data_IF_281647001678
#
_entry.id   IF_281647001678
#
_cell.length_a   1.000
_cell.length_b   1.000
_cell.length_c   1.000
_cell.angle_alpha   90.00
_cell.angle_beta   90.00
_cell.angle_gamma   90.00
#
_symmetry.space_group_name_H-M   'P 1'
#
loop_
_entity.id
_entity.type
_entity.pdbx_description
1 polymer ?
#
# COMPACT_ATOMS: atom_id res chain seq x y z
N UNK A 1 0.11 -18.52 19.09
CA UNK A 1 0.60 -16.84 19.25
C UNK A 1 0.17 -16.73 18.44
N UNK A 2 -1.13 -15.91 18.64
CA UNK A 2 -2.07 -15.45 16.73
C UNK A 2 -1.28 -13.77 16.82
N UNK A 3 -1.27 -13.31 15.36
CA UNK A 3 -0.54 -12.21 14.82
C UNK A 3 -1.38 -11.97 13.90
N UNK A 4 -1.27 -10.54 13.47
CA UNK A 4 -1.29 -9.46 12.50
C UNK A 4 -0.53 -9.14 11.66
N UNK A 5 -1.27 -9.13 10.40
CA UNK A 5 -0.14 -8.37 9.44
C UNK A 5 -0.37 -7.20 8.38
N UNK A 6 0.05 -6.36 8.79
CA UNK A 6 0.49 -4.87 8.05
C UNK A 6 1.18 -4.63 7.28
N UNK A 7 0.42 -4.28 5.85
CA UNK A 7 1.12 -4.00 4.53
C UNK A 7 0.91 -2.62 4.28
N UNK A 8 2.29 -2.20 4.03
CA UNK A 8 2.01 -0.30 3.92
C UNK A 8 3.38 0.09 3.30
N UNK A 9 3.40 0.88 2.34
CA UNK A 9 4.31 1.89 1.65
C UNK A 9 5.18 2.19 2.75
N UNK A 10 6.30 2.12 3.13
CA UNK A 10 7.07 2.65 4.54
C UNK A 10 7.04 4.27 4.26
N UNK A 11 6.36 5.46 5.57
CA UNK A 11 7.04 6.52 5.77
C UNK A 11 8.08 6.45 6.40
N UNK A 12 8.79 5.86 6.66
CA UNK A 12 9.80 5.71 7.62
C UNK A 12 11.68 5.84 7.01
N UNK A 13 11.12 4.87 6.26
CA UNK A 13 12.17 4.88 4.65
C UNK A 13 12.26 5.54 3.57
N UNK A 14 12.42 6.71 3.37
CA UNK A 14 12.05 7.94 3.17
C UNK A 14 12.67 7.77 1.04
N UNK A 15 13.45 6.51 1.22
CA UNK A 15 14.12 6.03 0.01
C UNK A 15 13.57 4.94 -0.65
N UNK A 16 11.99 4.62 -0.20
CA UNK A 16 10.97 3.56 -1.04
C UNK A 16 9.62 3.66 -0.74
N UNK A 17 9.38 4.54 -1.48
CA UNK A 17 7.79 4.55 -1.50
C UNK A 17 7.30 3.46 -2.62
N UNK A 18 8.14 2.92 -3.40
CA UNK A 18 8.17 1.45 -4.33
C UNK A 18 7.67 0.10 -2.99
N UNK A 19 8.44 -0.28 -2.56
CA UNK A 19 8.48 -1.78 -1.54
C UNK A 19 7.44 -1.20 -0.41
N UNK A 20 6.92 -2.53 -0.44
CA UNK A 20 5.45 -2.44 0.69
C UNK A 20 6.14 -3.23 1.74
N UNK A 21 6.25 -3.03 2.85
CA UNK A 21 6.65 -3.42 4.37
C UNK A 21 5.59 -3.80 5.06
N UNK A 22 6.26 -5.09 5.46
CA UNK A 22 5.39 -6.23 6.40
C UNK A 22 5.35 -5.95 7.76
N UNK A 23 4.52 -5.48 8.46
CA UNK A 23 4.81 -5.67 10.05
C UNK A 23 3.82 -6.22 10.28
N UNK A 24 4.47 -7.48 11.50
CA UNK A 24 3.94 -8.22 12.31
C UNK A 24 3.38 -7.81 13.87
N UNK A 25 1.94 -7.86 13.86
CA UNK A 25 1.37 -7.28 15.21
C UNK A 25 1.52 -8.73 15.84
N UNK A 26 1.15 -8.52 17.26
CA UNK A 26 0.54 -9.43 18.15
C UNK A 26 -0.62 -9.14 18.52
N UNK A 27 -1.73 -10.36 18.37
CA UNK A 27 -3.44 -10.12 18.71
C UNK A 27 -3.40 -9.74 19.71
N UNK A 28 -4.09 -8.86 20.06
CA UNK A 28 -4.36 -8.42 21.56
C UNK A 28 -5.45 -9.31 22.66
N UNK A 29 -5.94 -10.29 21.53
CA UNK A 29 -6.33 -11.60 22.14
C UNK A 29 -5.59 -12.85 22.84
N UNK A 30 -4.26 -12.47 22.74
CA UNK A 30 -3.14 -12.93 23.20
C UNK A 30 -2.87 -12.72 25.31
N UNK A 31 -3.87 -11.44 25.49
CA UNK A 31 -3.87 -11.00 26.45
C UNK A 31 -5.12 -10.67 27.25
N UNK A 32 -6.18 -10.01 26.49
CA UNK A 32 -7.56 -9.99 26.58
C UNK A 32 -8.72 -10.77 26.04
N UNK A 33 -9.55 -11.28 26.86
CA UNK A 33 -10.55 -12.13 26.17
C UNK A 33 -11.49 -11.71 24.68
N UNK A 34 -11.39 -10.14 24.98
CA UNK A 34 -12.01 -9.27 24.18
C UNK A 34 -11.00 -8.18 23.69
N UNK A 35 -11.65 -7.47 22.24
CA UNK A 35 -10.84 -6.18 21.82
C UNK A 35 -11.20 -5.03 23.10
N UNK A 36 -9.80 -4.89 23.53
CA UNK A 36 -10.50 -3.40 23.94
C UNK A 36 -10.71 -2.24 23.11
N UNK A 37 -12.41 -1.12 23.94
CA UNK A 37 -13.06 -0.60 22.57
C UNK A 37 -12.18 1.33 23.59
N UNK A 38 -11.24 1.38 22.27
CA UNK A 38 -11.24 3.11 22.12
C UNK A 38 -11.57 4.13 22.00
N UNK A 39 -12.00 4.95 22.54
CA UNK A 39 -13.11 5.90 22.02
C UNK A 39 -12.74 6.82 20.80
N UNK A 40 -13.42 7.92 20.46
CA UNK A 40 -13.39 8.72 19.34
C UNK A 40 -12.58 9.94 19.83
N UNK A 41 -12.53 10.56 21.61
CA UNK A 41 -11.47 11.30 21.64
C UNK A 41 -10.09 10.67 21.86
N UNK A 42 -9.34 9.87 21.93
CA UNK A 42 -8.22 9.39 21.48
C UNK A 42 -8.01 9.94 20.56
N UNK A 43 -8.73 9.40 19.06
CA UNK A 43 -8.18 10.15 17.87
C UNK A 43 -8.29 10.97 17.30
N UNK A 44 -9.28 11.96 18.21
CA UNK A 44 -9.55 13.55 17.26
C UNK A 44 -8.79 14.16 18.74
N UNK A 45 -7.75 14.31 19.42
CA UNK A 45 -6.69 14.22 20.40
C UNK A 45 -5.27 14.31 19.49
N UNK A 46 -5.17 12.74 18.84
CA UNK A 46 -4.38 12.51 18.21
C UNK A 46 -4.19 13.29 16.46
N UNK A 47 -5.34 13.64 16.28
CA UNK A 47 -5.59 14.49 14.85
C UNK A 47 -5.07 16.04 15.07
N UNK A 48 -5.29 16.46 16.41
CA UNK A 48 -5.40 17.75 16.68
C UNK A 48 -3.93 17.76 16.88
N UNK A 49 -3.02 16.72 17.59
CA UNK A 49 -1.82 16.74 17.82
C UNK A 49 -0.94 17.08 16.31
N UNK A 50 -1.55 16.49 15.18
CA UNK A 50 -1.12 15.84 14.25
C UNK A 50 -0.65 17.93 13.25
N UNK A 51 -2.32 18.11 13.60
CA UNK A 51 -1.88 19.57 13.07
C UNK A 51 -1.14 20.43 13.68
N UNK A 52 -0.57 20.31 14.89
CA UNK A 52 -0.37 21.08 15.53
C UNK A 52 1.50 20.92 15.40
N UNK A 53 1.42 19.69 15.95
CA UNK A 53 2.98 19.18 16.00
C UNK A 53 3.74 18.56 14.63
N UNK A 54 5.04 18.89 14.81
CA UNK A 54 5.77 18.29 13.32
C UNK A 54 5.75 17.29 13.33
N UNK A 55 6.27 16.51 14.69
CA UNK A 55 6.96 15.18 14.69
C UNK A 55 5.40 14.64 15.23
N UNK A 56 4.51 15.02 15.33
CA UNK A 56 3.26 13.85 14.77
C UNK A 56 2.77 14.05 13.23
N UNK A 57 2.88 12.77 12.36
CA UNK A 57 2.57 12.93 11.33
C UNK A 57 1.43 11.46 10.72
N UNK A 58 0.76 12.05 9.94
CA UNK A 58 -0.04 11.36 9.04
C UNK A 58 -0.10 11.31 7.65
N UNK A 59 -0.15 9.48 7.28
CA UNK A 59 -0.19 9.17 5.64
C UNK A 59 -1.07 7.69 5.37
N UNK A 60 -1.27 8.20 4.03
CA UNK A 60 -2.23 7.33 3.74
C UNK A 60 -1.53 6.00 2.81
N UNK A 61 -0.94 5.02 3.68
CA UNK A 61 0.14 3.92 3.16
C UNK A 61 -0.64 2.69 3.60
N UNK A 62 -1.73 2.24 3.99
CA UNK A 62 -1.82 1.12 4.57
C UNK A 62 -2.42 0.32 3.44
N UNK A 63 -2.35 -0.80 2.89
CA UNK A 63 -2.37 -1.36 1.58
C UNK A 63 -3.39 -2.75 1.91
N UNK A 64 -2.57 -3.64 3.02
CA UNK A 64 -3.37 -4.62 3.19
C UNK A 64 -3.77 -4.88 4.62
N UNK A 65 -3.92 -5.92 5.46
CA UNK A 65 -4.60 -6.38 6.78
C UNK A 65 -5.21 -8.20 6.56
N UNK A 66 -3.90 -8.63 7.21
CA UNK A 66 -4.02 -10.36 7.05
C UNK A 66 -4.32 -10.50 8.86
N UNK A 67 -5.67 -11.24 8.68
CA UNK A 67 -5.82 -11.75 10.16
C UNK A 67 -4.78 -13.00 10.85
N UNK A 68 -4.73 -13.68 11.99
CA UNK A 68 -4.22 -14.92 12.40
C UNK A 68 -4.36 -15.56 11.50
N UNK A 69 -5.48 -15.83 10.90
CA UNK A 69 -6.35 -17.18 10.22
C UNK A 69 -5.83 -16.85 8.41
N UNK A 70 -4.89 -15.86 8.20
CA UNK A 70 -4.87 -15.17 6.79
C UNK A 70 -6.06 -14.76 5.73
N UNK A 71 -6.98 -14.49 6.93
CA UNK A 71 -8.24 -13.85 6.07
C UNK A 71 -7.49 -12.50 6.20
N UNK A 72 -7.88 -12.03 4.32
CA UNK A 72 -7.82 -10.67 4.09
C UNK A 72 -9.50 -9.59 4.63
N UNK A 73 -8.59 -8.43 5.02
CA UNK A 73 -9.89 -7.26 5.01
C UNK A 73 -9.93 -6.09 4.82
N UNK A 74 -10.80 -5.82 4.46
CA UNK A 74 -11.18 -4.14 3.61
C UNK A 74 -10.21 -3.34 4.87
N UNK A 75 -9.37 -2.27 4.09
CA UNK A 75 -8.30 -1.61 4.73
C UNK A 75 -9.26 -0.01 4.91
N UNK A 76 -10.03 0.30 4.63
CA UNK A 76 -10.54 1.36 5.22
C UNK A 76 -11.20 1.70 6.56
N UNK A 77 -11.14 1.02 7.18
CA UNK A 77 -11.52 1.07 8.46
C UNK A 77 -10.63 0.65 9.35
N UNK A 78 -9.36 0.70 9.20
CA UNK A 78 -8.23 0.51 9.94
C UNK A 78 -7.39 1.99 10.47
N UNK A 79 -6.37 1.76 11.49
CA UNK A 79 -5.76 2.80 11.89
C UNK A 79 -4.19 2.04 12.19
N UNK A 80 -3.48 2.04 11.98
CA UNK A 80 -2.68 1.96 12.48
C UNK A 80 -1.64 2.97 13.03
N UNK A 81 -1.34 3.16 14.48
CA UNK A 81 -0.30 4.02 14.95
C UNK A 81 0.63 3.55 15.10
N UNK A 82 2.13 4.00 14.94
CA UNK A 82 3.33 3.98 15.19
C UNK A 82 4.26 4.65 15.88
N UNK A 83 4.72 5.21 16.88
CA UNK A 83 5.26 6.09 17.60
C UNK A 83 6.09 5.48 18.35
N UNK A 84 7.01 6.80 18.74
CA UNK A 84 8.42 6.51 19.88
C UNK A 84 8.11 7.54 20.82
N UNK A 85 8.48 6.98 21.97
CA UNK A 85 9.05 8.09 22.85
C UNK A 85 10.23 8.57 23.16
N UNK A 86 10.86 9.68 23.98
CA UNK A 86 11.79 10.31 24.14
C UNK A 86 12.85 9.15 24.96
N UNK A 87 12.51 8.22 25.79
CA UNK A 87 13.34 7.33 26.19
C UNK A 87 13.77 5.84 24.87
N UNK A 88 13.03 6.06 23.66
CA UNK A 88 13.38 5.29 22.41
C UNK A 88 12.64 4.12 22.64
N UNK A 89 11.35 4.13 23.41
CA UNK A 89 10.72 3.23 23.77
C UNK A 89 9.82 2.88 22.36
N UNK A 90 9.06 2.16 21.67
CA UNK A 90 8.64 1.94 20.50
C UNK A 90 6.90 1.19 20.84
N UNK A 91 6.43 1.85 20.48
CA UNK A 91 4.63 1.63 20.45
C UNK A 91 4.02 1.66 19.00
N UNK A 92 3.37 0.55 18.87
CA UNK A 92 2.87 -0.25 17.44
C UNK A 92 1.76 -0.84 17.79
N UNK A 93 0.24 -0.29 17.22
CA UNK A 93 -0.64 -0.44 17.47
C UNK A 93 -1.55 -0.71 16.35
N UNK A 94 -2.57 -1.27 15.89
CA UNK A 94 -3.61 -1.77 15.03
C UNK A 94 -5.39 -1.85 15.71
N UNK A 95 -5.44 -0.39 15.22
CA UNK A 95 -7.28 -0.13 15.78
C UNK A 95 -8.05 -0.46 14.67
N UNK A 96 -9.34 -1.32 14.51
CA UNK A 96 -10.30 -1.59 13.68
C UNK A 96 -11.41 -0.16 14.13
N UNK A 97 -11.87 0.92 13.03
CA UNK A 97 -12.97 2.04 13.36
C UNK A 97 -14.09 0.87 13.47
N UNK A 98 -14.90 1.19 14.10
CA UNK A 98 -16.27 0.71 14.11
C UNK A 98 -17.43 1.74 15.18
N UNK A 99 -18.71 1.24 14.14
CA UNK A 99 -19.69 2.10 15.10
C UNK A 99 -20.59 1.21 16.20
N UNK A 100 -20.76 1.54 17.04
CA UNK A 100 -20.83 0.77 18.50
C UNK A 100 -22.75 1.91 18.89
N UNK A 101 -23.91 1.64 18.95
CA UNK A 101 -24.28 2.28 19.82
C UNK A 101 -24.52 3.68 19.07
N UNK A 102 -24.74 4.07 17.71
CA UNK A 102 -24.39 5.51 16.92
C UNK A 102 -23.15 6.06 17.81
N UNK A 103 -22.80 5.93 18.34
CA UNK A 103 -20.88 6.00 18.75
C UNK A 103 -19.78 5.41 17.77
N UNK A 104 -18.95 6.30 16.94
CA UNK A 104 -17.88 5.48 16.95
C UNK A 104 -16.66 5.48 18.02
N UNK A 105 -16.71 4.01 17.19
CA UNK A 105 -15.25 4.02 18.33
C UNK A 105 -13.95 2.74 17.46
N UNK A 106 -13.05 2.76 18.24
CA UNK A 106 -12.32 1.64 17.94
C UNK A 106 -12.02 0.63 18.31
N UNK A 107 -11.53 -0.44 18.17
CA UNK A 107 -11.12 -1.73 18.74
C UNK A 107 -9.69 -1.68 18.45
N UNK A 108 -9.37 -1.85 19.66
CA UNK A 108 -7.49 -2.09 19.62
C UNK A 108 -7.63 -3.73 19.52
N UNK A 109 -6.60 -4.17 18.36
CA UNK A 109 -6.94 -5.01 17.45
C UNK A 109 -5.49 -6.07 18.12
N UNK A 110 -4.71 -5.04 17.22
CA UNK A 110 -2.88 -6.03 17.74
C UNK A 110 -1.91 -4.85 18.12
N UNK A 111 -1.42 -5.70 18.58
CA UNK A 111 0.23 -4.74 18.94
C UNK A 111 1.19 -4.76 19.19
N UNK A 112 2.66 -4.24 19.13
CA UNK A 112 3.97 -4.58 19.23
C UNK A 112 5.03 -3.31 20.05
N UNK A 113 5.99 -3.42 20.39
CA UNK A 113 6.93 -4.91 19.84
C UNK A 113 6.21 -5.85 21.14
N UNK A 114 7.14 -6.95 21.62
CA UNK A 114 6.42 -7.56 22.85
C UNK A 114 6.34 -7.38 24.19
N UNK A 115 7.71 -6.44 24.49
CA UNK A 115 7.71 -5.49 25.47
C UNK A 115 6.26 -5.08 25.74
N UNK A 116 5.90 -4.39 25.11
CA UNK A 116 4.47 -3.81 25.21
C UNK A 116 3.27 -4.76 25.56
N UNK A 117 3.37 -6.00 25.05
CA UNK A 117 2.21 -7.05 24.83
C UNK A 117 2.76 -7.45 26.53
N UNK A 118 3.57 -7.76 26.87
CA UNK A 118 4.05 -8.01 28.21
C UNK A 118 3.27 -7.25 29.35
N UNK A 119 3.63 -5.50 28.91
CA UNK A 119 2.81 -4.67 30.03
C UNK A 119 1.81 -4.63 30.07
N UNK A 120 1.13 -5.26 28.86
CA UNK A 120 -0.87 -5.19 29.14
C UNK A 120 -1.19 -6.63 29.85
N UNK A 121 -0.43 -7.54 29.53
CA UNK A 121 -0.55 -8.68 30.70
C UNK A 121 -0.72 -8.56 31.45
N UNK A 122 0.70 -7.58 32.00
CA UNK A 122 0.72 -7.59 33.43
C UNK A 122 -0.47 -6.35 34.19
N UNK A 123 -0.48 -5.49 33.42
CA UNK A 123 -1.04 -4.11 34.23
C UNK A 123 -2.68 -3.69 33.69
N UNK A 124 -2.94 -4.71 32.32
CA UNK A 124 -3.93 -4.63 31.86
C UNK A 124 -4.32 -3.52 30.98
N UNK A 125 -5.89 -2.91 31.83
CA UNK A 125 -6.98 -1.64 32.06
C UNK A 125 -5.91 -0.49 31.87
N UNK A 126 -5.26 -0.32 32.56
CA UNK A 126 -3.83 0.52 33.40
C UNK A 126 -3.15 0.93 32.30
N UNK A 127 -2.48 -0.29 31.34
CA UNK A 127 -1.26 0.13 30.72
C UNK A 127 -2.30 0.51 29.60
N UNK A 128 -3.03 0.10 28.91
CA UNK A 128 -3.66 0.91 28.24
C UNK A 128 -3.85 2.22 28.23
N UNK A 129 -4.29 2.36 29.28
CA UNK A 129 -5.06 3.93 29.37
C UNK A 129 -3.28 4.65 29.38
N UNK A 130 -2.52 4.50 30.32
CA UNK A 130 -1.56 4.95 30.49
C UNK A 130 -0.50 5.08 28.84
N UNK A 131 -0.91 4.62 28.14
CA UNK A 131 -0.12 4.36 27.10
C UNK A 131 -0.81 4.62 26.13
N UNK A 132 -2.01 4.90 25.78
CA UNK A 132 -2.69 5.95 25.02
C UNK A 132 -3.03 7.28 25.50
N UNK A 133 -2.55 7.67 27.05
CA UNK A 133 -2.36 8.96 27.04
C UNK A 133 -0.99 9.65 26.85
N UNK A 134 0.20 8.70 27.02
CA UNK A 134 1.35 8.93 26.67
C UNK A 134 1.22 9.34 25.13
N UNK A 135 0.49 8.57 24.46
CA UNK A 135 0.26 8.78 22.78
C UNK A 135 0.05 10.06 22.67
N UNK A 136 -0.89 10.69 23.28
CA UNK A 136 -1.68 11.84 22.73
C UNK A 136 -0.37 13.13 23.49
N UNK A 137 0.32 12.92 24.39
CA UNK A 137 1.13 13.41 24.92
C UNK A 137 2.29 14.17 24.26
N UNK A 138 2.57 15.07 23.39
CA UNK A 138 3.42 16.34 22.37
C UNK A 138 4.62 15.87 22.90
N UNK A 139 4.59 16.46 24.41
CA UNK A 139 6.07 16.65 25.35
C UNK A 139 6.52 15.42 25.31
N UNK A 140 6.32 14.24 25.60
CA UNK A 140 6.85 12.74 25.85
C UNK A 140 7.15 12.18 24.61
N UNK A 141 6.76 12.22 23.31
CA UNK A 141 7.05 11.83 22.11
C UNK A 141 8.28 12.18 21.41
N UNK A 142 8.93 11.35 20.97
CA UNK A 142 10.47 11.66 19.89
C UNK A 142 9.46 12.04 18.58
N UNK A 143 8.40 10.82 18.08
CA UNK A 143 7.92 10.53 17.19
C UNK A 143 6.47 10.28 17.27
N UNK A 144 5.33 10.55 16.63
CA UNK A 144 3.87 9.65 16.32
C UNK A 144 3.58 9.84 14.87
N UNK A 145 3.38 8.74 14.44
CA UNK A 145 2.46 8.65 13.09
C UNK A 145 1.44 7.79 12.87
N UNK A 146 0.45 8.20 12.32
CA UNK A 146 -0.83 7.25 12.18
C UNK A 146 -1.24 7.38 10.29
N UNK A 147 -1.19 5.88 10.37
CA UNK A 147 -1.48 5.66 8.89
C UNK A 147 -2.86 4.88 9.05
N UNK A 148 -3.41 5.81 7.54
CA UNK A 148 -4.59 4.90 7.22
C UNK A 148 -4.52 4.47 5.94
N UNK A 149 -5.71 3.96 5.41
CA UNK A 149 -5.83 3.42 3.89
C UNK A 149 -5.57 4.32 3.09
N UNK A 150 -5.00 3.40 1.74
CA UNK A 150 -4.69 3.76 0.72
C UNK A 150 -5.77 3.45 -0.42
N UNK A 151 -6.50 4.01 -0.68
CA UNK A 151 -7.39 3.89 -1.79
C UNK A 151 -7.91 2.33 -1.22
N UNK A 152 -8.16 1.21 -2.32
CA UNK A 152 -8.16 -0.23 -2.37
C UNK A 152 -7.22 -0.96 -1.54
N UNK A 153 -7.44 -1.97 -1.00
CA UNK A 153 -6.98 -2.88 -0.51
C UNK A 153 -5.85 -3.68 -1.55
N UNK A 154 -5.15 -4.14 -1.44
CA UNK A 154 -4.70 -5.18 -2.89
C UNK A 154 -4.93 -6.39 -3.12
N UNK A 155 -6.17 -7.09 -1.82
CA UNK A 155 -6.69 -8.04 -2.08
C UNK A 155 -7.97 -7.00 -2.90
N UNK A 156 -8.49 -6.51 -3.10
CA UNK A 156 -9.89 -5.71 -3.74
C UNK A 156 -9.04 -5.57 -4.81
N UNK A 157 -7.72 -4.74 -5.19
CA UNK A 157 -7.28 -4.49 -6.52
C UNK A 157 -7.23 -6.00 -7.40
N UNK A 158 -6.55 -6.88 -7.11
CA UNK A 158 -6.64 -8.30 -6.97
C UNK A 158 -7.77 -8.84 -7.82
N UNK A 159 -9.03 -8.96 -6.83
CA UNK A 159 -10.26 -9.07 -7.37
C UNK A 159 -10.78 -8.37 -8.54
N UNK A 160 -10.53 -6.72 -8.80
CA UNK A 160 -10.91 -6.30 -9.89
C UNK A 160 -10.28 -6.73 -11.19
N UNK A 161 -8.62 -6.88 -10.94
CA UNK A 161 -7.68 -7.53 -11.90
C UNK A 161 -7.90 -9.15 -12.58
N UNK A 162 -9.24 -9.87 -11.40
CA UNK A 162 -9.96 -11.05 -12.95
C UNK A 162 -10.50 -10.54 -13.64
N UNK A 163 -10.09 -10.73 -14.48
CA UNK A 163 -10.19 -10.48 -16.23
C UNK A 163 -11.52 -11.22 -16.25
N UNK A 164 -12.84 -10.16 -16.28
CA UNK A 164 -14.55 -10.31 -16.39
C UNK A 164 -14.21 -10.72 -17.91
N UNK A 165 -15.01 -12.46 -17.90
CA UNK A 165 -15.04 -13.32 -18.93
C UNK A 165 -15.34 -12.41 -20.20
N UNK A 166 -15.75 -11.14 -20.10
CA UNK A 166 -16.17 -10.71 -21.57
C UNK A 166 -14.90 -9.81 -21.88
N UNK A 167 -14.13 -9.25 -20.72
CA UNK A 167 -12.88 -8.65 -21.47
C UNK A 167 -11.44 -9.81 -21.31
N UNK A 168 -11.95 -11.28 -21.10
CA UNK A 168 -11.30 -12.56 -21.60
C UNK A 168 -11.53 -12.84 -22.88
N UNK A 169 -12.68 -12.55 -23.52
CA UNK A 169 -13.27 -13.07 -24.31
C UNK A 169 -13.01 -11.83 -25.22
N UNK A 170 -12.73 -10.90 -25.37
CA UNK A 170 -12.02 -9.40 -25.77
C UNK A 170 -10.73 -9.56 -26.39
N UNK A 171 -10.38 -9.68 -25.20
CA UNK A 171 -8.62 -9.87 -25.14
C UNK A 171 -8.11 -11.90 -26.38
N UNK A 172 -8.78 -12.65 -26.06
CA UNK A 172 -9.19 -13.70 -27.09
C UNK A 172 -9.47 -13.61 -28.69
N UNK A 173 -10.55 -12.64 -28.66
CA UNK A 173 -11.14 -12.20 -29.86
C UNK A 173 -10.04 -10.97 -30.58
N UNK A 174 -9.26 -10.06 -29.64
CA UNK A 174 -7.92 -9.32 -30.51
C UNK A 174 -7.00 -10.16 -30.90
N UNK A 175 -6.77 -11.17 -30.34
CA UNK A 175 -5.52 -12.09 -30.00
C UNK A 175 -5.89 -12.69 -31.63
N UNK A 176 -7.16 -13.51 -31.60
CA UNK A 176 -7.84 -14.10 -33.03
C UNK A 176 -7.81 -12.85 -34.09
N UNK A 177 -8.30 -11.81 -33.69
CA UNK A 177 -8.26 -11.19 -35.20
C UNK A 177 -6.67 -10.17 -35.51
N UNK A 178 -5.69 -10.87 -34.35
CA UNK A 178 -4.12 -10.63 -34.78
C UNK A 178 -3.99 -11.44 -36.02
N UNK A 179 -4.90 -12.82 -35.35
CA UNK A 179 -4.70 -14.01 -36.53
C UNK A 179 -5.08 -14.22 -37.33
N UNK A 180 -5.51 -13.77 -38.28
CA UNK A 180 -6.80 -13.38 -39.28
C UNK A 180 -5.96 -12.37 -40.42
N UNK A 181 -5.65 -12.45 -41.30
CA UNK A 181 -5.24 -11.76 -42.62
C UNK A 181 -6.68 -10.71 -42.35
N UNK A 182 -6.66 -9.15 -42.79
CA UNK A 182 -7.53 -8.92 -43.55
C UNK A 182 -8.29 -8.75 -44.45
N UNK A 183 -9.63 -8.19 -45.28
CA UNK A 183 -9.79 -8.10 -46.39
C UNK A 183 -8.91 -8.23 -47.40
N UNK A 184 -7.44 -8.15 -47.46
CA UNK A 184 -6.58 -7.81 -48.41
C UNK A 184 -5.77 -9.05 -48.37
N UNK A 185 -5.80 -10.21 -47.97
CA UNK A 185 -4.44 -10.86 -47.15
C UNK A 185 -3.56 -10.36 -46.22
N UNK A 186 -3.68 -9.01 -45.59
CA UNK A 186 -2.64 -8.76 -44.87
C UNK A 186 -2.66 -8.64 -43.44
N UNK A 187 -1.23 -9.18 -42.84
CA UNK A 187 -1.24 -9.36 -41.25
C UNK A 187 -1.20 -8.31 -40.75
N UNK A 188 -2.03 -7.42 -39.37
CA UNK A 188 -1.75 -6.62 -38.90
C UNK A 188 -0.52 -6.13 -38.53
N UNK A 189 -0.05 -4.88 -38.51
CA UNK A 189 1.34 -4.36 -38.97
C UNK A 189 2.51 -4.31 -37.83
N UNK A 190 2.93 -5.86 -38.65
CA UNK A 190 4.61 -6.07 -37.56
C UNK A 190 5.59 -5.16 -39.00
N UNK A 191 5.29 -4.30 -39.14
CA UNK A 191 6.28 -3.54 -39.88
C UNK A 191 7.05 -2.81 -39.44
N UNK A 192 8.46 -3.01 -38.35
CA UNK A 192 9.19 -2.46 -37.75
C UNK A 192 10.36 -2.94 -38.62
N UNK A 193 10.90 -1.54 -39.13
CA UNK A 193 11.71 -1.53 -40.08
C UNK A 193 13.08 -2.26 -39.30
N UNK A 194 13.66 -3.14 -40.10
CA UNK A 194 15.37 -3.43 -39.71
C UNK A 194 16.42 -2.95 -40.23
N UNK A 195 16.96 -2.50 -38.98
CA UNK A 195 18.75 -2.11 -39.68
C UNK A 195 18.99 -3.13 -41.09
N UNK A 196 19.61 -2.31 -41.33
CA UNK A 196 20.23 -2.82 -42.96
C UNK A 196 21.41 -2.82 -42.58
N UNK A 197 22.00 -2.88 -41.36
CA UNK A 197 23.69 -3.23 -41.06
C UNK A 197 23.75 -4.40 -40.67
N UNK A 198 22.79 -4.64 -39.81
CA UNK A 198 23.02 -5.67 -38.30
C UNK A 198 21.72 -6.65 -38.15
N UNK A 199 20.46 -6.21 -39.34
CA UNK A 199 19.58 -7.03 -39.41
C UNK A 199 18.35 -6.88 -37.96
N UNK A 200 18.43 -6.19 -36.96
CA UNK A 200 17.87 -6.25 -36.09
C UNK A 200 16.95 -4.65 -35.74
N UNK A 201 15.89 -5.20 -34.95
CA UNK A 201 14.77 -4.03 -35.41
C UNK A 201 15.58 -2.66 -34.70
N UNK A 202 15.05 -1.20 -35.45
CA UNK A 202 15.09 0.10 -35.25
C UNK A 202 14.11 0.32 -34.17
N UNK A 203 14.78 1.22 -33.22
CA UNK A 203 13.65 1.93 -32.15
C UNK A 203 13.34 3.39 -32.42
N UNK A 204 12.20 4.26 -31.88
CA UNK A 204 11.70 5.51 -32.18
C UNK A 204 10.80 5.30 -33.58
N UNK A 205 9.91 4.61 -33.56
CA UNK A 205 9.28 4.45 -34.67
C UNK A 205 8.16 5.81 -34.67
N UNK A 206 7.57 6.46 -33.49
CA UNK A 206 6.68 6.99 -33.59
C UNK A 206 7.07 8.47 -33.72
N UNK A 207 8.11 8.61 -33.56
CA UNK A 207 8.71 10.45 -34.38
C UNK A 207 8.82 9.91 -35.73
N UNK A 208 9.54 8.93 -35.88
CA UNK A 208 9.61 9.05 -37.94
C UNK A 208 8.84 9.12 -38.37
N UNK A 209 7.30 8.17 -37.96
CA UNK A 209 6.28 8.46 -38.52
C UNK A 209 5.69 9.54 -38.93
N UNK A 210 5.80 10.50 -38.07
CA UNK A 210 5.30 11.68 -37.48
C UNK A 210 6.10 12.77 -38.32
N UNK A 211 7.15 12.27 -38.80
CA UNK A 211 8.01 13.24 -39.83
C UNK A 211 9.53 14.06 -39.11
N UNK A 212 8.98 14.14 -37.81
CA UNK A 212 10.25 14.74 -37.01
C UNK A 212 11.51 13.90 -36.34
N UNK A 213 11.33 12.52 -36.28
CA UNK A 213 12.22 11.61 -36.07
C UNK A 213 13.08 10.97 -37.09
N UNK A 214 14.34 10.53 -36.24
CA UNK A 214 15.36 9.52 -36.90
C UNK A 214 15.03 8.21 -36.54
N UNK A 215 15.55 7.07 -37.36
CA UNK A 215 15.47 5.80 -36.83
C UNK A 215 16.83 5.48 -36.35
N UNK A 216 16.81 4.97 -35.06
CA UNK A 216 18.31 4.61 -34.57
C UNK A 216 18.14 3.42 -34.49
N UNK A 217 19.65 2.38 -34.96
CA UNK A 217 19.15 1.13 -34.90
C UNK A 217 20.31 1.19 -32.83
N UNK A 218 19.58 0.23 -32.22
CA UNK A 218 20.23 0.47 -30.67
C UNK A 218 21.68 -0.42 -30.90
N UNK A 219 22.12 -1.39 -31.90
CA UNK A 219 23.14 -2.12 -32.09
C UNK A 219 24.28 -2.01 -32.33
N UNK A 220 24.05 -1.16 -33.56
CA UNK A 220 25.02 -0.77 -34.35
C UNK A 220 25.00 0.87 -34.18
N UNK A 221 23.91 1.43 -34.13
CA UNK A 221 24.23 2.98 -34.04
C UNK A 221 23.78 3.69 -35.60
N UNK A 222 23.30 2.66 -36.16
CA UNK A 222 22.85 2.86 -37.63
C UNK A 222 21.78 4.48 -37.53
N UNK A 223 22.01 5.25 -38.19
CA UNK A 223 20.92 6.49 -38.10
C UNK A 223 20.03 6.68 -39.82
N UNK A 224 18.92 6.29 -40.20
CA UNK A 224 17.82 6.94 -41.08
C UNK A 224 16.99 8.04 -40.82
N UNK A 225 17.38 8.86 -41.44
CA UNK A 225 16.35 10.00 -41.71
C UNK A 225 15.48 10.25 -42.79
N UNK A 226 14.68 10.76 -42.29
CA UNK A 226 13.03 11.19 -43.70
C UNK A 226 13.66 11.87 -44.23
N UNK A 227 14.06 12.05 -45.57
CA UNK A 227 14.34 13.03 -46.31
C UNK A 227 12.93 13.59 -46.28
N UNK A 228 12.82 14.65 -46.44
CA UNK A 228 11.40 15.34 -47.10
C UNK A 228 11.06 15.00 -48.16
#
# INVERSE_FOLDING_TARGET
MLYWEVYTYTPWDRLNSQTLSKVRLMSILNVFDKYPLIGLRFFNDLKANIQQYPHYTFYNTIKRIVDPKNKDYTIQNWNFVWAMDKEKRLYQFLFQKMKRNNEMMAALVALAPLELVKLFSTHKKEAILKTLSLLNNHKTLSFATLLEAQGKSLAEESQEFTIDNKSLQRIQFSNYLKQQPNIQGQWFPHFSPKCPICGTFMKELEAYRIGFGKLICPQCGYEKYKNK
#
